data_IF_931482298972
#
_entry.id   IF_931482298972
#
_cell.length_a   1.000
_cell.length_b   1.000
_cell.length_c   1.000
_cell.angle_alpha   90.00
_cell.angle_beta   90.00
_cell.angle_gamma   90.00
#
_symmetry.space_group_name_H-M   'P 1'
#
loop_
_entity.id
_entity.type
_entity.pdbx_description
1 polymer ?
#
# COMPACT_ATOMS: atom_id res chain seq x y z
N UNK A 1 1.50 -13.02 -13.48
CA UNK A 1 2.56 -12.24 -13.20
C UNK A 1 2.55 -11.46 -13.93
N UNK A 2 2.20 -10.24 -13.24
CA UNK A 2 2.61 -8.57 -13.72
C UNK A 2 3.59 -7.87 -12.59
N UNK A 3 4.11 -6.95 -13.77
CA UNK A 3 5.54 -6.09 -13.24
C UNK A 3 4.47 -4.62 -12.92
N UNK A 4 5.22 -4.08 -11.52
CA UNK A 4 4.62 -2.46 -11.38
C UNK A 4 6.35 -2.50 -11.36
N UNK A 5 6.19 -0.69 -11.73
CA UNK A 5 7.24 0.28 -11.14
C UNK A 5 7.18 1.12 -10.09
N UNK A 6 7.68 1.48 -9.01
CA UNK A 6 7.24 2.11 -8.24
C UNK A 6 8.97 2.98 -7.66
N UNK A 7 8.27 3.68 -7.44
CA UNK A 7 9.51 5.04 -7.01
C UNK A 7 9.66 5.11 -5.87
N UNK A 8 11.22 4.57 -4.93
CA UNK A 8 11.49 4.48 -3.65
C UNK A 8 12.51 5.43 -3.50
N UNK A 9 12.48 5.88 -2.14
CA UNK A 9 13.91 6.96 -1.78
C UNK A 9 14.67 5.91 -0.42
N UNK A 10 15.88 5.53 -0.77
CA UNK A 10 16.85 4.86 -0.36
C UNK A 10 18.03 5.54 0.02
N UNK A 11 18.83 5.97 0.60
CA UNK A 11 20.34 6.57 1.23
C UNK A 11 19.83 7.73 0.46
N UNK A 12 18.92 8.78 0.73
CA UNK A 12 18.47 9.91 -0.09
C UNK A 12 18.42 10.02 -1.54
N UNK A 13 18.67 9.10 -1.58
CA UNK A 13 18.40 8.58 -3.80
C UNK A 13 17.28 8.13 -4.22
N UNK A 14 16.65 8.94 -5.03
CA UNK A 14 15.62 8.50 -5.89
C UNK A 14 15.77 7.21 -6.39
N UNK A 15 15.29 6.17 -6.98
CA UNK A 15 15.37 4.83 -8.15
C UNK A 15 14.14 4.08 -7.74
N UNK A 16 13.95 3.47 -9.48
CA UNK A 16 13.06 2.69 -9.51
C UNK A 16 13.14 1.28 -8.81
N UNK A 17 12.18 0.79 -8.30
CA UNK A 17 11.76 -0.20 -8.02
C UNK A 17 10.95 -1.36 -8.71
N UNK A 18 11.25 -2.41 -9.30
CA UNK A 18 10.00 -3.22 -9.80
C UNK A 18 9.31 -4.10 -8.90
N UNK A 19 7.94 -4.47 -8.49
CA UNK A 19 7.74 -5.53 -7.79
C UNK A 19 6.28 -6.79 -8.87
N UNK A 20 7.09 -7.40 -9.21
CA UNK A 20 6.47 -8.74 -9.74
C UNK A 20 5.50 -9.32 -8.48
N UNK A 21 4.39 -8.98 -9.05
CA UNK A 21 3.04 -9.58 -8.68
C UNK A 21 2.22 -10.92 -9.22
N UNK A 22 2.39 -11.80 -7.96
CA UNK A 22 1.99 -13.11 -8.46
C UNK A 22 0.47 -13.73 -8.34
N UNK A 23 -0.53 -13.16 -9.10
CA UNK A 23 -1.80 -13.70 -8.24
C UNK A 23 -2.21 -15.17 -7.69
N UNK A 24 -1.71 -15.69 -8.23
CA UNK A 24 -1.69 -17.51 -8.13
C UNK A 24 -0.93 -17.77 -6.82
N UNK A 25 0.01 -16.91 -5.97
CA UNK A 25 0.64 -17.61 -5.04
C UNK A 25 0.30 -16.38 -4.16
N UNK A 26 -0.05 -15.13 -4.44
CA UNK A 26 -0.78 -13.55 -3.50
C UNK A 26 1.14 -13.58 -2.83
N UNK A 27 1.85 -13.59 -4.42
CA UNK A 27 3.46 -12.79 -3.33
C UNK A 27 3.37 -11.79 -4.08
N UNK A 28 4.34 -10.99 -4.12
CA UNK A 28 5.15 -9.85 -4.59
C UNK A 28 6.51 -9.79 -4.52
N UNK A 29 7.60 -10.11 -5.40
CA UNK A 29 8.48 -10.23 -5.33
C UNK A 29 9.37 -8.97 -5.42
N UNK A 30 10.10 -8.34 -4.52
CA UNK A 30 10.30 -6.67 -4.75
C UNK A 30 11.98 -6.86 -5.62
N UNK A 31 12.20 -6.73 -6.59
CA UNK A 31 13.26 -6.55 -7.38
C UNK A 31 14.10 -5.13 -7.39
N UNK A 32 15.51 -4.67 -6.65
CA UNK A 32 16.22 -3.02 -7.06
C UNK A 32 16.96 -3.57 -7.69
N UNK A 33 17.99 -1.93 -8.60
CA UNK A 33 18.61 -1.70 -9.13
C UNK A 33 20.15 -2.98 -9.06
N UNK A 34 20.32 -2.77 -7.67
CA UNK A 34 21.54 -3.48 -6.92
C UNK A 34 21.70 -4.90 -7.17
N UNK A 35 20.33 -5.71 -7.77
CA UNK A 35 20.56 -6.88 -7.78
C UNK A 35 19.15 -7.63 -6.61
N UNK A 36 18.93 -6.56 -5.40
CA UNK A 36 18.15 -7.15 -4.25
C UNK A 36 17.12 -7.91 -4.96
N UNK A 37 16.54 -9.73 -4.44
CA UNK A 37 15.48 -9.54 -4.88
C UNK A 37 15.27 -10.81 -3.94
N UNK A 38 13.69 -10.42 -3.24
CA UNK A 38 12.95 -11.26 -1.87
C UNK A 38 11.27 -10.91 -2.46
N UNK A 39 10.78 -12.33 -2.06
CA UNK A 39 9.17 -12.29 -2.26
C UNK A 39 8.52 -12.18 -0.93
N UNK A 40 7.76 -11.69 -1.18
CA UNK A 40 6.53 -11.34 0.22
C UNK A 40 5.25 -12.16 -0.12
N UNK A 41 4.83 -12.96 1.08
CA UNK A 41 3.47 -13.07 0.42
C UNK A 41 2.28 -12.42 1.73
N UNK A 42 1.07 -12.68 1.58
CA UNK A 42 0.17 -12.60 2.41
C UNK A 42 -1.72 -12.72 1.74
N UNK A 43 -2.17 -12.26 2.53
CA UNK A 43 -3.54 -12.68 1.94
C UNK A 43 -4.05 -11.75 1.00
N UNK A 44 -3.46 -10.99 0.41
CA UNK A 44 -3.65 -9.78 -0.25
C UNK A 44 -2.88 -8.85 -1.19
N UNK A 45 -2.39 -8.31 -2.23
CA UNK A 45 -1.22 -7.53 -2.23
C UNK A 45 -1.36 -6.60 -0.97
N UNK A 46 -2.03 -5.84 -0.56
CA UNK A 46 -1.78 -4.71 0.30
C UNK A 46 -1.46 -5.18 1.15
N UNK A 47 -1.24 -6.49 2.18
CA UNK A 47 -0.92 -7.34 2.94
C UNK A 47 0.67 -7.86 2.29
N UNK A 48 0.93 -8.15 1.51
CA UNK A 48 2.07 -8.38 0.85
C UNK A 48 3.30 -7.04 0.57
N UNK A 49 2.65 -5.99 0.31
CA UNK A 49 3.21 -4.54 0.12
C UNK A 49 3.57 -3.92 1.94
N UNK A 50 2.61 -4.42 2.90
CA UNK A 50 2.95 -4.36 4.21
C UNK A 50 3.90 -5.27 4.47
N UNK A 51 4.32 -6.11 4.47
CA UNK A 51 5.13 -7.17 4.84
C UNK A 51 6.70 -6.63 4.27
N UNK A 52 6.36 -6.16 2.41
CA UNK A 52 7.85 -6.12 2.43
C UNK A 52 8.25 -4.68 2.75
N UNK A 53 7.35 -3.48 2.55
CA UNK A 53 7.89 -2.00 3.54
C UNK A 53 8.16 -2.54 5.29
N UNK A 54 7.59 -3.32 6.08
CA UNK A 54 7.99 -3.59 7.47
C UNK A 54 9.45 -4.07 7.37
N UNK A 55 10.19 -5.14 6.33
CA UNK A 55 10.92 -5.56 6.30
C UNK A 55 12.53 -4.77 5.48
N UNK A 56 11.98 -3.88 5.42
CA UNK A 56 12.74 -2.38 4.61
C UNK A 56 12.37 -1.42 5.35
N UNK A 57 12.84 -0.65 6.63
CA UNK A 57 12.50 0.17 7.11
C UNK A 57 13.35 1.47 6.38
N UNK A 58 14.27 0.93 6.15
CA UNK A 58 15.58 2.27 5.34
C UNK A 58 15.01 2.72 4.30
N UNK A 59 13.64 2.22 3.55
CA UNK A 59 13.55 2.81 2.22
C UNK A 59 11.82 3.09 2.60
N UNK A 60 12.03 4.63 1.69
CA UNK A 60 10.66 5.33 1.53
C UNK A 60 9.92 5.07 0.13
N UNK A 61 8.79 4.07 0.83
CA UNK A 61 8.56 3.29 -0.74
C UNK A 61 7.36 4.72 -0.69
N UNK A 62 7.14 5.27 -2.11
CA UNK A 62 6.69 6.08 -2.83
C UNK A 62 5.50 6.10 -3.43
N UNK A 63 4.67 5.11 -2.74
CA UNK A 63 3.41 4.64 -3.09
C UNK A 63 2.16 5.04 -2.62
N UNK A 64 1.03 5.08 -3.02
CA UNK A 64 -0.28 5.23 -2.04
C UNK A 64 -0.70 4.39 -1.00
N UNK A 65 0.10 3.02 -1.05
CA UNK A 65 -0.34 1.98 -0.28
C UNK A 65 0.91 1.55 0.87
N UNK A 66 1.47 2.87 0.63
CA UNK A 66 2.43 3.05 2.03
C UNK A 66 1.67 4.20 2.69
N UNK A 67 0.81 4.91 1.91
CA UNK A 67 0.22 6.22 2.48
C UNK A 67 -0.33 5.83 4.36
N UNK A 68 -0.56 6.59 4.96
CA UNK A 68 -1.07 6.77 6.80
C UNK A 68 -2.57 6.05 6.38
N UNK A 69 -3.50 6.86 5.33
CA UNK A 69 -4.22 6.96 5.58
C UNK A 69 -5.52 6.31 3.85
N UNK A 70 -4.61 5.39 3.77
CA UNK A 70 -5.20 4.52 2.57
C UNK A 70 -5.29 3.07 3.22
N UNK A 71 -6.20 2.30 2.94
CA UNK A 71 -6.45 1.09 3.30
C UNK A 71 -7.65 0.45 3.08
N UNK A 72 -7.42 -0.77 2.35
CA UNK A 72 -8.45 -1.65 1.31
C UNK A 72 -9.99 -2.29 2.52
N UNK A 73 -10.88 -2.31 2.27
CA UNK A 73 -12.07 -2.82 2.35
C UNK A 73 -12.24 -4.57 2.30
N UNK A 74 -12.52 -4.81 3.43
CA UNK A 74 -12.83 -6.49 3.12
C UNK A 74 -13.73 -6.68 1.72
N UNK A 75 -14.55 -5.84 1.22
CA UNK A 75 -15.02 -6.37 0.04
C UNK A 75 -13.88 -6.13 -1.64
N UNK A 76 -13.24 -4.77 -1.63
CA UNK A 76 -12.13 -3.95 -2.13
C UNK A 76 -11.60 -4.79 -2.38
N UNK A 77 -10.36 -5.89 -1.14
CA UNK A 77 -9.60 -6.69 -0.86
C UNK A 77 -9.88 -7.94 -1.84
N UNK A 78 -11.28 -8.40 -1.94
CA UNK A 78 -11.26 -9.50 -1.84
C UNK A 78 -11.96 -9.61 -3.61
N UNK A 79 -12.03 -8.89 -4.14
CA UNK A 79 -12.39 -8.12 -5.77
C UNK A 79 -11.01 -7.99 -5.82
N UNK A 80 -10.31 -7.36 -5.27
CA UNK A 80 -9.31 -6.89 -6.21
C UNK A 80 -7.50 -7.11 -5.89
N UNK A 81 -8.22 -8.23 -5.15
CA UNK A 81 -6.37 -8.69 -4.47
C UNK A 81 -5.93 -7.97 -3.71
N UNK A 82 -6.90 -6.83 -3.23
CA UNK A 82 -6.46 -5.73 -2.32
C UNK A 82 -5.14 -4.80 -3.22
N UNK A 83 -5.33 -4.84 -4.51
CA UNK A 83 -4.97 -3.64 -5.41
C UNK A 83 -5.73 -2.38 -4.95
N UNK A 84 -6.79 -2.72 -4.92
CA UNK A 84 -7.81 -1.25 -4.88
C UNK A 84 -8.20 -0.78 -2.87
N UNK A 85 -7.57 0.43 -3.29
CA UNK A 85 -7.93 0.62 -1.65
C UNK A 85 -8.23 2.08 -1.64
N UNK A 86 -8.80 2.26 -0.73
CA UNK A 86 -9.67 3.98 -0.38
C UNK A 86 -8.63 4.63 0.73
N UNK A 87 -8.66 5.91 -0.28
CA UNK A 87 -8.07 7.06 0.62
C UNK A 87 -8.97 7.69 1.54
N UNK A 88 -8.84 7.44 2.73
CA UNK A 88 -9.68 7.83 3.95
C UNK A 88 -9.66 9.33 4.60
N UNK A 89 -10.76 10.21 4.72
CA UNK A 89 -10.82 11.50 5.23
C UNK A 89 -11.75 11.27 6.80
N UNK A 90 -10.96 11.63 7.91
CA UNK A 90 -11.88 11.79 9.03
C UNK A 90 -12.84 12.25 8.57
N UNK A 91 -13.80 11.98 9.37
CA UNK A 91 -15.45 12.62 9.35
C UNK A 91 -16.04 12.48 8.25
N UNK A 92 -14.86 12.25 7.18
CA UNK A 92 -16.02 11.61 5.65
C UNK A 92 -16.04 10.43 5.50
N UNK A 93 -17.68 10.12 4.89
CA UNK A 93 -17.53 8.70 4.32
C UNK A 93 -16.72 8.69 3.24
N UNK A 94 -16.43 6.80 3.13
CA UNK A 94 -15.10 6.80 1.69
C UNK A 94 -16.47 6.31 0.60
N UNK A 95 -16.06 7.07 -0.59
CA UNK A 95 -17.14 6.82 -1.61
C UNK A 95 -16.03 6.75 -2.89
N UNK A 96 -16.60 5.93 -3.85
CA UNK A 96 -16.00 5.07 -5.01
C UNK A 96 -14.94 6.06 -5.63
N UNK A 97 -14.90 7.17 -5.32
CA UNK A 97 -14.19 8.48 -5.87
C UNK A 97 -12.90 8.22 -4.98
N UNK A 98 -12.77 7.77 -3.80
CA UNK A 98 -11.86 7.79 -3.27
C UNK A 98 -11.14 6.56 -3.51
N UNK A 99 -11.47 5.59 -4.14
CA UNK A 99 -10.75 4.63 -4.75
C UNK A 99 -9.43 4.60 -5.53
N UNK A 100 -8.12 4.21 -4.74
CA UNK A 100 -6.55 4.64 -5.50
C UNK A 100 -6.43 3.17 -5.65
N UNK A 101 -5.11 2.82 -6.42
CA UNK A 101 -4.40 1.91 -6.73
C UNK A 101 -3.26 1.71 -5.98
N UNK A 102 -2.73 1.12 -5.16
CA UNK A 102 -2.01 1.01 -3.75
C UNK A 102 -0.72 1.04 -4.75
N UNK A 103 -0.42 1.24 -5.74
CA UNK A 103 0.94 1.31 -6.74
C UNK A 103 0.90 2.74 -7.22
N UNK A 104 -0.12 3.80 -7.18
CA UNK A 104 -0.04 5.01 -7.64
C UNK A 104 0.68 5.60 -6.96
N UNK A 105 1.46 6.82 -7.37
CA UNK A 105 2.92 7.57 -6.86
C UNK A 105 1.88 8.24 -6.10
N UNK A 106 3.15 8.60 -4.52
CA UNK A 106 2.35 9.23 -3.36
C UNK A 106 3.88 9.49 -3.06
N UNK A 107 3.84 10.77 -1.75
CA UNK A 107 5.02 10.98 -1.37
C UNK A 107 4.35 11.80 -0.20
N UNK A 108 3.61 11.76 0.44
CA UNK A 108 3.02 12.78 1.46
C UNK A 108 2.40 11.63 2.43
N UNK A 109 2.93 11.94 3.48
CA UNK A 109 2.02 11.01 4.95
C UNK A 109 2.42 9.11 4.70
N UNK A 110 3.50 9.22 4.45
CA UNK A 110 3.90 7.85 3.88
C UNK A 110 4.56 7.43 5.51
N UNK A 111 4.13 5.64 5.58
CA UNK A 111 4.59 4.84 6.59
C UNK A 111 5.11 3.44 6.05
N UNK A 112 5.83 2.82 7.00
CA UNK A 112 6.46 1.89 6.38
C UNK A 112 5.68 0.86 7.57
N UNK A 113 5.18 1.30 8.65
CA UNK A 113 4.61 0.58 9.23
C UNK A 113 2.55 0.42 9.41
N UNK A 114 2.62 -0.44 9.21
CA UNK A 114 1.04 -1.17 8.53
C UNK A 114 0.28 -0.97 9.85
N UNK A 115 0.57 -1.15 11.10
CA UNK A 115 -0.22 -1.08 12.49
C UNK A 115 -0.61 0.52 12.66
N UNK A 116 0.22 1.84 11.86
CA UNK A 116 -0.49 3.03 12.15
C UNK A 116 -1.52 2.99 10.73
N UNK A 117 -1.31 2.54 9.55
CA UNK A 117 -2.60 2.31 8.86
C UNK A 117 -3.91 2.08 9.22
N UNK A 118 -3.74 0.38 10.42
CA UNK A 118 -4.36 -0.19 11.05
C UNK A 118 -5.33 0.81 11.85
N UNK A 119 -4.51 1.49 12.81
CA UNK A 119 -4.55 2.56 13.66
C UNK A 119 -5.50 3.38 12.69
N UNK A 120 -5.57 4.34 11.82
CA UNK A 120 -5.65 5.38 11.31
C UNK A 120 -7.06 4.48 10.73
N UNK A 121 -7.17 3.42 10.23
CA UNK A 121 -8.29 3.10 10.15
C UNK A 121 -9.55 3.01 10.58
N UNK A 122 -8.91 2.43 12.17
CA UNK A 122 -10.06 2.22 12.95
C UNK A 122 -11.08 3.55 13.51
N UNK A 123 -9.59 4.74 13.39
CA UNK A 123 -10.27 5.71 14.18
C UNK A 123 -11.09 6.73 12.92
N UNK A 124 -10.64 6.42 11.66
CA UNK A 124 -11.81 6.99 10.68
C UNK A 124 -13.20 5.99 11.15
N UNK A 125 -12.69 4.40 11.65
CA UNK A 125 -14.47 3.88 11.02
C UNK A 125 -14.65 4.32 12.07
N UNK A 126 -14.81 4.60 13.31
CA UNK A 126 -15.40 5.31 14.82
C UNK A 126 -15.56 6.25 14.78
N UNK A 127 -14.95 7.19 14.01
CA UNK A 127 -15.41 8.82 13.72
C UNK A 127 -16.86 8.68 13.35
N UNK A 128 -17.82 9.62 13.56
CA UNK A 128 -19.07 10.34 13.16
C UNK A 128 -18.61 10.92 11.85
N UNK A 129 -19.56 10.42 11.11
CA UNK A 129 -19.70 10.74 9.64
C UNK A 129 -20.34 11.62 9.42
N UNK A 130 -20.41 12.96 8.58
CA UNK A 130 -21.19 13.97 8.29
C UNK A 130 -21.16 13.76 6.73
N UNK A 131 -22.43 13.64 6.43
CA UNK A 131 -23.06 13.69 4.66
C UNK A 131 -22.70 15.37 4.68
N UNK A 132 -21.81 15.88 3.79
CA UNK A 132 -21.77 17.23 3.05
C UNK A 132 -23.12 16.66 1.98
#
# INVERSE_FOLDING_TARGET
METVKISIVKDRKHQTAKLLCDTKNLAITFCMEDGYRKAYTGDDFYKCLGNLRKDHPDIIFLCKGAKINVHPSSMSSQMSLGVKAYELTPGKRAFLDDIVNIFDHEENNLTNDSDVQKEFFLRWFWSEKVDE
#
